data_IF_183706315509
#
_entry.id   IF_183706315509
#
_cell.length_a   1.000
_cell.length_b   1.000
_cell.length_c   1.000
_cell.angle_alpha   90.00
_cell.angle_beta   90.00
_cell.angle_gamma   90.00
#
_symmetry.space_group_name_H-M   'P 1'
#
loop_
_entity.id
_entity.type
_entity.pdbx_description
1 polymer ?
#
# COMPACT_ATOMS: atom_id res chain seq x y z
N UNK A 1 14.38 -9.02 12.03
CA UNK A 1 13.19 -8.83 11.03
C UNK A 1 13.39 -7.52 10.63
N UNK A 2 13.66 -7.20 9.46
CA UNK A 2 13.56 -5.46 8.97
C UNK A 2 11.83 -5.07 9.13
N UNK A 3 11.91 -3.67 9.09
CA UNK A 3 10.62 -3.47 8.75
C UNK A 3 9.88 -3.06 8.06
N UNK A 4 9.02 -3.48 7.24
CA UNK A 4 8.47 -3.61 5.77
C UNK A 4 9.01 -1.96 5.18
N UNK A 5 8.61 -1.29 5.35
CA UNK A 5 9.39 0.24 5.04
C UNK A 5 10.80 0.46 4.70
N UNK A 6 11.84 -0.20 5.50
CA UNK A 6 13.69 -0.45 5.60
C UNK A 6 13.64 -1.57 4.70
N UNK A 7 12.83 -2.35 4.51
CA UNK A 7 13.17 -3.55 3.28
C UNK A 7 12.61 -2.67 1.59
N UNK A 8 11.29 -2.14 1.33
CA UNK A 8 11.30 -1.42 0.56
C UNK A 8 12.08 -0.28 -0.38
N UNK A 9 12.65 0.44 0.93
CA UNK A 9 14.07 1.67 0.95
C UNK A 9 15.34 0.59 0.14
N UNK A 10 15.35 -0.34 1.02
CA UNK A 10 16.60 -1.01 -0.13
C UNK A 10 16.50 -1.47 -0.82
N UNK A 11 15.07 -2.11 -1.29
CA UNK A 11 15.24 -2.74 -2.78
C UNK A 11 15.05 -1.62 -4.06
N UNK A 12 14.46 -0.22 -3.40
CA UNK A 12 14.20 0.29 -3.90
C UNK A 12 15.90 0.97 -4.36
N UNK A 13 16.96 1.25 -3.82
CA UNK A 13 17.81 1.63 -3.68
C UNK A 13 18.88 0.42 -4.76
N UNK A 14 18.81 -0.69 -4.42
CA UNK A 14 18.68 -1.75 -5.72
C UNK A 14 18.37 -1.58 -6.88
N UNK A 15 16.76 -1.21 -6.97
CA UNK A 15 16.82 -1.07 -8.42
C UNK A 15 16.95 -0.26 -9.32
N UNK A 16 17.95 1.02 -8.72
CA UNK A 16 18.69 1.83 -9.38
C UNK A 16 19.92 1.31 -10.19
N UNK A 17 20.24 -0.13 -9.94
CA UNK A 17 21.00 -0.98 -10.49
C UNK A 17 20.08 -1.96 -11.64
N UNK A 18 19.17 -2.34 -11.47
CA UNK A 18 18.44 -3.06 -12.25
C UNK A 18 17.71 -3.54 -11.59
N UNK A 19 15.56 -3.65 -12.18
CA UNK A 19 15.28 -4.43 -11.94
C UNK A 19 15.05 -5.97 -11.59
N UNK A 20 15.95 -6.82 -12.42
CA UNK A 20 15.99 -8.29 -11.90
C UNK A 20 16.82 -8.15 -11.16
N UNK A 21 17.40 -7.84 -10.33
CA UNK A 21 17.99 -7.93 -8.98
C UNK A 21 17.65 -7.08 -8.43
N UNK A 22 16.59 -6.31 -8.01
CA UNK A 22 15.92 -6.26 -7.01
C UNK A 22 14.62 -6.94 -6.87
N UNK A 23 13.93 -7.32 -7.80
CA UNK A 23 12.98 -8.21 -7.96
C UNK A 23 13.24 -9.76 -7.22
N UNK A 24 14.64 -10.27 -7.36
CA UNK A 24 15.04 -11.26 -6.61
C UNK A 24 15.38 -11.19 -5.16
N UNK A 25 16.02 -9.66 -4.64
CA UNK A 25 16.48 -9.73 -3.41
C UNK A 25 15.00 -9.64 -2.58
N UNK A 26 13.80 -8.84 -3.44
CA UNK A 26 12.57 -8.80 -2.53
C UNK A 26 11.66 -9.77 -2.41
N UNK A 27 11.43 -10.44 -3.42
CA UNK A 27 11.37 -11.65 -3.82
C UNK A 27 11.57 -13.05 -2.29
N UNK A 28 13.18 -13.25 -2.15
CA UNK A 28 13.98 -14.05 -1.53
C UNK A 28 13.55 -13.29 -0.12
N UNK A 29 13.49 -11.96 0.19
CA UNK A 29 13.00 -11.59 1.88
C UNK A 29 11.32 -11.78 1.91
N UNK A 30 10.61 -11.97 0.72
CA UNK A 30 9.39 -11.79 0.75
C UNK A 30 9.05 -13.83 1.54
N UNK A 31 9.52 -14.60 0.47
CA UNK A 31 9.58 -15.65 0.93
C UNK A 31 9.84 -16.31 2.16
N UNK A 32 10.45 -15.67 3.24
CA UNK A 32 10.76 -16.11 4.23
C UNK A 32 10.18 -15.85 5.18
N UNK A 33 9.29 -14.89 5.21
CA UNK A 33 8.03 -14.58 6.06
C UNK A 33 6.70 -14.08 5.44
N UNK A 34 6.15 -14.36 4.60
CA UNK A 34 5.29 -13.63 3.74
C UNK A 34 4.17 -12.99 4.74
N UNK A 35 3.98 -13.24 5.97
CA UNK A 35 2.93 -12.67 6.72
C UNK A 35 3.60 -11.63 7.11
N UNK A 36 4.34 -10.86 7.00
CA UNK A 36 5.23 -10.06 8.09
C UNK A 36 5.06 -9.08 6.94
N UNK A 37 4.44 -9.44 5.40
CA UNK A 37 4.55 -8.31 4.39
C UNK A 37 2.64 -7.74 3.59
N UNK A 38 2.71 -6.85 3.61
CA UNK A 38 1.14 -6.27 3.23
C UNK A 38 1.17 -6.40 1.71
N UNK A 39 -0.05 -5.18 1.48
CA UNK A 39 -0.07 -4.84 -0.08
C UNK A 39 0.75 -4.25 -0.64
N UNK A 40 1.35 -3.36 -0.24
CA UNK A 40 2.48 -2.11 -0.71
C UNK A 40 3.97 -3.41 -0.98
N UNK A 41 4.34 -4.26 -0.25
CA UNK A 41 5.03 -5.40 -0.99
C UNK A 41 5.14 -6.46 -2.07
N UNK A 42 3.82 -7.22 -1.85
CA UNK A 42 3.26 -7.49 -3.39
C UNK A 42 3.31 -6.11 -4.71
N UNK A 43 2.83 -5.08 -4.79
CA UNK A 43 2.59 -4.35 -5.29
C UNK A 43 3.95 -4.02 -5.95
N UNK A 44 5.40 -3.87 -5.04
CA UNK A 44 6.70 -3.72 -5.73
C UNK A 44 7.44 -4.72 -6.12
N UNK A 45 6.94 -6.13 -5.57
CA UNK A 45 7.09 -6.53 -6.66
C UNK A 45 6.80 -7.09 -7.94
N UNK A 46 5.57 -6.79 -8.01
CA UNK A 46 5.00 -6.76 -9.13
C UNK A 46 5.29 -5.92 -10.79
N UNK A 47 5.42 -4.53 -9.47
CA UNK A 47 6.61 -3.23 -10.97
C UNK A 47 7.98 -4.02 -10.73
N UNK A 48 8.44 -4.52 -9.72
CA UNK A 48 9.65 -5.06 -10.00
C UNK A 48 9.86 -6.14 -11.32
N UNK A 49 8.96 -6.66 -11.13
CA UNK A 49 9.23 -8.03 -11.97
C UNK A 49 8.33 -7.50 -13.62
N UNK A 50 7.66 -6.44 -13.24
CA UNK A 50 7.33 -5.88 -14.90
C UNK A 50 8.64 -5.13 -15.73
N UNK A 51 9.51 -4.60 -14.86
CA UNK A 51 10.16 -3.57 -15.58
C UNK A 51 11.45 -4.91 -15.41
N UNK A 52 11.40 -5.90 -15.08
CA UNK A 52 12.31 -6.97 -15.31
C UNK A 52 12.10 -7.78 -16.31
N UNK A 53 10.99 -7.25 -17.37
CA UNK A 53 10.22 -8.18 -18.07
C UNK A 53 9.99 -9.62 -18.16
N UNK A 54 9.25 -9.84 -16.69
CA UNK A 54 8.58 -10.81 -16.08
C UNK A 54 7.29 -10.95 -15.96
N UNK A 55 6.34 -10.83 -16.96
CA UNK A 55 5.02 -9.54 -16.84
C UNK A 55 3.95 -10.95 -16.51
N UNK A 56 4.42 -11.93 -16.65
CA UNK A 56 3.42 -13.39 -16.13
C UNK A 56 3.82 -13.50 -14.29
N UNK A 57 4.89 -12.79 -14.00
CA UNK A 57 5.25 -12.80 -12.42
C UNK A 57 4.93 -11.61 -12.08
N UNK A 58 5.12 -10.71 -12.53
CA UNK A 58 3.89 -9.62 -12.15
C UNK A 58 2.18 -9.75 -12.06
N UNK A 59 1.72 -10.02 -12.93
CA UNK A 59 0.24 -10.93 -12.65
C UNK A 59 0.14 -11.72 -11.65
N UNK A 60 0.99 -12.65 -11.68
CA UNK A 60 1.10 -13.33 -10.22
C UNK A 60 0.93 -12.50 -8.83
N UNK A 61 1.93 -11.92 -8.69
CA UNK A 61 2.02 -10.95 -7.49
C UNK A 61 0.74 -10.32 -7.42
N UNK A 62 -0.12 -9.24 -8.77
CA UNK A 62 -1.06 -8.92 -7.98
C UNK A 62 -2.43 -9.47 -8.24
N UNK A 63 -2.33 -10.59 -8.56
CA UNK A 63 -3.51 -11.77 -8.51
C UNK A 63 -3.63 -12.64 -6.64
N UNK A 64 -2.13 -12.18 -6.17
CA UNK A 64 -2.09 -12.88 -4.97
C UNK A 64 -3.07 -11.27 -3.95
N UNK A 65 -2.07 -10.59 -4.33
CA UNK A 65 -2.84 -9.46 -3.32
C UNK A 65 -4.06 -8.88 -3.83
N UNK A 66 -5.22 -8.97 -5.13
CA UNK A 66 -6.12 -8.81 -5.36
C UNK A 66 -7.27 -10.05 -5.09
N UNK A 67 -6.48 -11.03 -5.81
CA UNK A 67 -7.89 -12.22 -5.50
C UNK A 67 -7.82 -13.14 -4.15
N UNK A 68 -6.43 -13.26 -4.05
CA UNK A 68 -6.14 -14.60 -2.35
C UNK A 68 -6.25 -13.52 -1.40
N UNK A 69 -5.55 -12.45 -0.95
CA UNK A 69 -5.66 -11.35 -0.05
C UNK A 69 -6.75 -10.51 -0.14
N UNK A 70 -7.85 -10.22 -0.80
CA UNK A 70 -9.13 -9.49 -1.08
C UNK A 70 -8.54 -8.24 -0.98
N UNK A 71 -7.24 -7.75 -1.06
CA UNK A 71 -6.79 -6.16 -0.67
C UNK A 71 -7.17 -5.37 -2.86
N UNK A 72 -7.02 -3.84 -2.65
CA UNK A 72 -7.58 -3.26 -3.83
C UNK A 72 -5.95 -2.02 -3.26
N UNK A 73 -5.70 -1.44 -4.63
CA UNK A 73 -4.81 -0.44 -4.81
C UNK A 73 -6.22 0.69 -5.62
N UNK A 74 -5.43 2.05 -5.62
CA UNK A 74 -6.17 2.86 -6.04
C UNK A 74 -5.88 3.03 -7.61
N UNK A 75 -6.75 3.65 -8.36
CA UNK A 75 -6.73 3.73 -9.62
C UNK A 75 -5.24 3.55 -10.28
N UNK A 76 -4.77 4.99 -9.94
CA UNK A 76 -3.61 5.50 -10.52
C UNK A 76 -2.10 4.12 -10.26
N UNK A 77 -2.19 3.72 -9.08
CA UNK A 77 -1.14 2.83 -9.10
C UNK A 77 -0.89 1.48 -9.45
N UNK A 78 -1.95 1.13 -10.33
CA UNK A 78 -2.41 0.57 -10.98
C UNK A 78 -1.99 0.64 -12.84
N UNK A 79 -2.09 2.04 -12.53
CA UNK A 79 -1.44 2.52 -14.18
C UNK A 79 0.01 2.90 -14.23
N UNK A 80 1.14 2.47 -13.66
CA UNK A 80 2.16 2.48 -13.43
C UNK A 80 3.02 1.86 -14.47
N UNK A 81 4.18 2.61 -14.99
CA UNK A 81 4.79 2.61 -16.32
C UNK A 81 5.53 0.88 -16.24
N UNK A 82 5.71 0.45 -14.73
CA UNK A 82 6.34 -0.52 -14.72
C UNK A 82 5.82 -2.23 -14.72
N UNK A 83 4.30 -1.31 -15.20
CA UNK A 83 3.24 -2.20 -15.27
C UNK A 83 2.51 -2.47 -16.79
N UNK A 84 3.50 -1.52 -17.63
CA UNK A 84 2.80 -1.22 -19.18
C UNK A 84 2.82 -2.39 -19.83
N UNK A 85 3.49 -3.53 -19.71
CA UNK A 85 3.41 -4.72 -20.36
C UNK A 85 2.25 -5.61 -20.01
N UNK A 86 1.23 -5.58 -19.21
CA UNK A 86 0.28 -5.83 -18.65
C UNK A 86 -1.20 -5.09 -19.14
N UNK A 87 -1.03 -4.24 -19.83
CA UNK A 87 -2.37 -3.64 -20.11
C UNK A 87 -3.45 -3.51 -20.75
N UNK A 88 -2.66 -4.55 -22.03
CA UNK A 88 -3.45 -5.24 -22.82
C UNK A 88 -3.98 -6.57 -22.65
N UNK A 89 -3.18 -7.42 -20.99
CA UNK A 89 -3.42 -8.95 -20.54
C UNK A 89 -4.96 -8.97 -19.89
N UNK A 90 -6.03 -9.45 -20.43
CA UNK A 90 -7.14 -9.61 -19.96
C UNK A 90 -7.41 -9.85 -18.79
N UNK A 91 -6.68 -10.60 -17.95
CA UNK A 91 -6.22 -11.42 -16.38
C UNK A 91 -6.27 -10.21 -15.70
N UNK A 92 -5.35 -8.77 -16.53
CA UNK A 92 -4.79 -7.64 -15.98
C UNK A 92 -5.57 -6.89 -15.54
N UNK A 93 -6.37 -6.43 -16.72
CA UNK A 93 -7.95 -6.25 -16.90
C UNK A 93 -8.99 -6.32 -15.85
N UNK A 94 -8.97 -7.66 -15.53
CA UNK A 94 -10.03 -7.84 -14.77
C UNK A 94 -9.46 -7.69 -13.42
N UNK A 95 -8.39 -8.16 -12.91
CA UNK A 95 -8.28 -7.85 -11.42
C UNK A 95 -8.06 -6.10 -11.36
N UNK A 96 -7.59 -5.46 -12.56
CA UNK A 96 -8.00 -3.85 -11.88
C UNK A 96 -9.53 -3.69 -11.92
N UNK A 97 -10.01 -3.87 -12.75
CA UNK A 97 -11.72 -3.63 -12.33
C UNK A 97 -11.96 -4.11 -10.87
N UNK A 98 -11.77 -5.39 -10.71
CA UNK A 98 -11.99 -5.85 -9.30
C UNK A 98 -11.51 -4.67 -7.91
N UNK A 99 -10.09 -4.62 -8.42
CA UNK A 99 -9.38 -3.41 -7.57
C UNK A 99 -9.85 -1.98 -7.28
N UNK A 100 -10.66 -1.62 -8.78
CA UNK A 100 -11.06 -0.21 -8.89
C UNK A 100 -13.04 -0.52 -8.14
N UNK A 101 -13.22 -1.52 -8.31
CA UNK A 101 -14.66 -1.48 -7.81
C UNK A 101 -14.16 -2.06 -6.17
N UNK A 102 -13.70 -2.45 -5.45
CA UNK A 102 -13.74 -2.38 -4.16
C UNK A 102 -12.81 -0.70 -3.14
N UNK A 103 -11.76 0.06 -4.46
CA UNK A 103 -12.11 0.56 -4.01
C UNK A 103 -12.37 1.78 -4.32
N UNK A 104 -13.58 2.29 -4.86
CA UNK A 104 -15.13 2.76 -5.01
C UNK A 104 -16.04 2.68 -4.06
N UNK A 105 -16.46 1.21 -3.60
CA UNK A 105 -16.80 0.63 -2.48
C UNK A 105 -16.01 1.60 -1.02
N UNK A 106 -15.08 1.00 -0.66
CA UNK A 106 -14.17 1.49 0.49
C UNK A 106 -14.25 2.93 0.64
N UNK A 107 -14.01 4.07 -0.53
CA UNK A 107 -14.35 5.64 -0.33
C UNK A 107 -15.84 5.59 -0.54
N UNK A 108 -16.90 5.16 -0.85
CA UNK A 108 -18.15 5.18 -0.70
C UNK A 108 -18.55 5.07 0.93
N UNK A 109 -18.00 4.21 2.10
CA UNK A 109 -18.08 3.91 3.08
C UNK A 109 -17.38 4.61 4.05
N UNK A 110 -16.14 5.67 3.28
CA UNK A 110 -15.39 6.07 4.39
C UNK A 110 -16.54 7.39 4.79
N UNK A 111 -16.06 7.07 6.41
CA UNK A 111 -16.66 8.50 7.27
C UNK A 111 -15.99 9.41 7.56
N UNK A 112 -15.87 10.64 7.56
CA UNK A 112 -15.70 11.64 8.41
C UNK A 112 -15.17 10.89 9.79
N UNK A 113 -14.65 11.10 10.58
CA UNK A 113 -14.61 10.50 12.28
C UNK A 113 -14.05 11.57 12.87
N UNK A 114 -15.06 12.38 13.75
CA UNK A 114 -14.65 13.23 14.82
C UNK A 114 -14.82 12.90 16.20
N UNK A 115 -14.07 13.29 16.59
CA UNK A 115 -13.34 12.65 17.74
C UNK A 115 -13.39 14.15 18.71
N UNK A 116 -14.48 13.98 19.76
CA UNK A 116 -14.84 15.11 20.60
C UNK A 116 -14.36 15.24 22.00
N UNK A 117 -13.19 15.06 22.38
CA UNK A 117 -12.66 14.71 23.64
C UNK A 117 -12.79 15.79 24.55
N UNK A 118 -13.07 16.98 24.41
CA UNK A 118 -13.42 18.25 25.18
C UNK A 118 -14.02 18.89 24.89
N UNK A 119 -15.36 19.49 25.25
CA UNK A 119 -16.23 20.05 25.10
C UNK A 119 -15.87 21.52 25.08
N UNK A 120 -14.65 22.20 25.51
CA UNK A 120 -14.18 23.39 25.90
C UNK A 120 -13.08 23.47 25.39
N UNK A 121 -12.95 22.74 24.77
CA UNK A 121 -11.49 22.84 24.29
C UNK A 121 -11.18 24.58 23.68
N UNK A 122 -10.10 25.49 24.08
CA UNK A 122 -10.14 26.56 23.39
C UNK A 122 -9.45 26.48 21.66
N UNK A 123 -8.78 25.05 21.80
CA UNK A 123 -7.88 25.01 20.39
C UNK A 123 -8.66 23.99 19.68
N UNK A 124 -8.47 23.58 18.62
CA UNK A 124 -8.86 22.85 17.47
C UNK A 124 -7.42 21.99 17.24
N UNK A 125 -7.27 20.95 17.02
CA UNK A 125 -6.28 19.98 16.81
C UNK A 125 -6.98 18.79 15.58
N UNK A 126 -6.02 18.95 13.84
CA UNK A 126 -6.79 18.66 13.02
C UNK A 126 -5.34 17.55 12.75
N UNK A 127 -5.94 16.23 13.22
CA UNK A 127 -4.93 14.77 12.43
C UNK A 127 -5.38 14.83 11.27
N UNK A 128 -4.16 14.73 10.66
CA UNK A 128 -3.96 14.02 8.97
C UNK A 128 -3.21 12.89 9.05
N UNK A 129 -3.93 11.73 8.63
CA UNK A 129 -2.99 11.07 8.37
C UNK A 129 -2.29 10.55 6.67
N UNK A 130 -1.37 9.81 7.46
CA UNK A 130 -0.24 9.86 5.88
C UNK A 130 -1.04 8.78 4.81
N UNK A 131 -0.04 8.76 3.72
CA UNK A 131 -0.71 7.92 2.34
C UNK A 131 -1.12 6.35 2.66
N UNK A 132 -0.51 6.12 3.24
CA UNK A 132 -0.78 4.19 3.83
C UNK A 132 -2.00 4.36 5.01
N UNK A 133 -2.23 5.47 6.03
CA UNK A 133 -2.80 5.59 6.85
C UNK A 133 -4.45 5.62 6.36
N UNK A 134 -5.37 5.54 7.47
CA UNK A 134 -6.66 6.12 7.78
C UNK A 134 -6.30 6.73 8.71
N UNK A 135 -7.93 7.26 9.25
CA UNK A 135 -8.57 8.48 10.30
C UNK A 135 -8.12 7.70 12.19
N UNK A 136 -8.93 6.49 12.21
CA UNK A 136 -8.19 5.49 13.13
C UNK A 136 -6.77 5.57 13.38
N UNK A 137 -5.86 5.16 12.59
CA UNK A 137 -4.47 5.68 12.72
C UNK A 137 -4.19 6.58 13.00
N UNK A 138 -4.57 7.84 12.60
CA UNK A 138 -3.97 9.13 12.65
C UNK A 138 -4.16 9.16 14.35
N UNK A 139 -5.68 9.21 14.70
CA UNK A 139 -6.14 9.10 16.07
C UNK A 139 -5.02 8.24 16.97
N UNK A 140 -4.89 7.33 16.94
CA UNK A 140 -4.34 6.44 17.66
C UNK A 140 -2.77 7.06 17.47
N UNK A 141 -2.34 7.47 16.90
CA UNK A 141 -0.31 7.89 16.41
C UNK A 141 -0.77 9.41 17.47
N UNK A 142 -1.89 10.32 17.67
CA UNK A 142 -1.60 11.65 18.11
C UNK A 142 -2.53 11.44 19.53
N UNK A 143 -3.14 10.43 19.94
CA UNK A 143 -3.54 10.34 20.90
C UNK A 143 -2.69 10.53 22.51
N UNK A 144 -1.51 10.23 22.15
CA UNK A 144 -0.49 10.24 23.25
C UNK A 144 -0.48 11.60 23.35
N UNK A 145 0.02 12.16 22.40
CA UNK A 145 0.11 14.01 22.57
C UNK A 145 -1.21 14.71 23.13
N UNK A 146 -2.25 14.10 22.61
CA UNK A 146 -3.68 15.19 23.16
C UNK A 146 -3.40 15.14 24.68
N UNK A 147 -3.39 13.71 25.20
CA UNK A 147 -3.74 13.35 26.63
C UNK A 147 -2.88 14.41 27.12
N UNK A 148 -1.11 14.55 27.40
CA UNK A 148 -0.15 15.24 27.98
C UNK A 148 -0.24 16.50 27.42
N UNK A 149 -1.33 17.44 26.47
CA UNK A 149 -1.47 18.84 26.19
C UNK A 149 -3.17 19.08 26.54
N UNK A 150 -3.35 19.27 27.52
CA UNK A 150 -4.83 19.52 28.09
C UNK A 150 -5.68 20.71 27.29
N UNK A 151 -4.65 21.49 26.60
CA UNK A 151 -5.01 22.54 26.00
C UNK A 151 -5.93 22.61 24.79
N UNK A 152 -5.74 21.54 24.28
CA UNK A 152 -6.13 21.14 22.90
C UNK A 152 -7.25 20.03 22.82
#
# INVERSE_FOLDING_TARGET
>A
MKKENDLLEETLSIAENGYAEAYRFLQEEYEKNPENYGPQTLYFLACLAGGANLPEKALEWLRMAILDNGWWYRPEVLEDEDLASLKNNLAFISLKSISDHRYADAVSRTKEVFTWERKNADNLFLAVHGNTQNGQTARDDWKPLLRDNPQW
#
